data_IF_078810772983
#
_entry.id   IF_078810772983
#
_cell.length_a   1.000
_cell.length_b   1.000
_cell.length_c   1.000
_cell.angle_alpha   90.00
_cell.angle_beta   90.00
_cell.angle_gamma   90.00
#
_symmetry.space_group_name_H-M   'P 1'
#
loop_
_entity.id
_entity.type
_entity.pdbx_description
1 polymer ?
#
# COMPACT_ATOMS: atom_id res chain seq x y z
N UNK A 1 52.66 -35.75 -67.74
CA UNK A 1 52.60 -34.29 -68.26
C UNK A 1 51.56 -33.27 -68.65
N UNK A 2 51.37 -32.76 -68.17
CA UNK A 2 50.51 -31.37 -68.08
C UNK A 2 50.62 -30.32 -66.43
N UNK A 3 51.01 -29.36 -66.90
CA UNK A 3 51.21 -28.13 -66.03
C UNK A 3 50.10 -27.43 -65.66
N UNK A 4 50.27 -27.83 -64.03
CA UNK A 4 48.79 -26.87 -63.63
C UNK A 4 49.60 -25.22 -63.47
N UNK A 5 48.76 -24.26 -64.31
CA UNK A 5 48.63 -22.63 -63.39
C UNK A 5 47.95 -22.72 -62.36
N UNK A 6 48.35 -21.79 -61.92
CA UNK A 6 48.10 -21.61 -60.19
C UNK A 6 47.75 -19.36 -60.42
N UNK A 7 46.34 -19.39 -60.40
CA UNK A 7 45.89 -18.15 -60.58
C UNK A 7 45.55 -18.32 -59.22
N UNK A 8 46.11 -17.04 -57.95
CA UNK A 8 46.28 -16.24 -56.91
C UNK A 8 45.00 -15.32 -57.51
N UNK A 9 43.68 -14.60 -56.95
CA UNK A 9 42.85 -14.37 -57.01
C UNK A 9 42.78 -13.32 -55.49
N UNK A 10 43.17 -11.94 -55.61
CA UNK A 10 43.22 -11.37 -54.05
C UNK A 10 41.78 -11.26 -53.80
N UNK A 11 40.88 -11.51 -52.80
CA UNK A 11 40.11 -11.06 -52.09
C UNK A 11 40.54 -10.25 -50.97
N UNK A 12 40.16 -8.20 -51.22
CA UNK A 12 40.02 -7.92 -50.45
C UNK A 12 38.95 -7.86 -49.20
N UNK A 13 39.16 -8.33 -48.37
CA UNK A 13 37.65 -8.30 -47.31
C UNK A 13 37.70 -6.59 -47.05
N UNK A 14 37.08 -6.38 -47.35
CA UNK A 14 36.54 -4.88 -46.53
C UNK A 14 35.48 -5.28 -45.27
N UNK A 15 36.27 -5.13 -44.13
CA UNK A 15 36.07 -5.43 -43.08
C UNK A 15 34.90 -3.92 -42.38
N UNK A 16 33.36 -4.02 -43.17
CA UNK A 16 32.78 -3.28 -42.34
C UNK A 16 32.68 -3.37 -40.67
N UNK A 17 33.21 -2.74 -39.80
CA UNK A 17 33.20 -2.55 -37.91
C UNK A 17 31.76 -1.83 -37.94
N UNK A 18 30.62 -2.79 -38.04
CA UNK A 18 29.41 -2.54 -37.24
C UNK A 18 29.65 -1.72 -35.79
N UNK A 19 30.24 -0.54 -35.68
CA UNK A 19 29.40 0.14 -34.20
C UNK A 19 28.52 0.30 -33.66
N UNK A 20 27.94 -0.52 -33.11
CA UNK A 20 26.94 -0.87 -32.67
C UNK A 20 27.10 0.43 -31.27
N UNK A 21 26.40 1.79 -32.15
CA UNK A 21 26.63 2.67 -30.44
C UNK A 21 25.82 2.00 -29.83
N UNK A 22 25.66 1.65 -28.58
CA UNK A 22 24.93 1.29 -27.44
C UNK A 22 24.91 2.13 -26.94
N UNK A 23 23.48 2.97 -26.63
CA UNK A 23 23.32 4.18 -26.52
C UNK A 23 23.34 3.88 -24.90
N UNK A 24 24.46 4.01 -23.99
CA UNK A 24 24.06 4.35 -22.92
C UNK A 24 23.07 4.91 -22.48
N UNK A 25 21.93 4.30 -22.11
CA UNK A 25 20.52 5.31 -21.46
C UNK A 25 21.23 6.31 -20.35
N UNK A 26 21.64 7.73 -20.31
CA UNK A 26 21.68 7.81 -19.32
C UNK A 26 20.84 7.78 -18.16
N UNK A 27 21.57 7.84 -16.75
CA UNK A 27 21.07 7.15 -15.67
C UNK A 27 19.66 8.34 -15.85
N UNK A 28 18.37 8.11 -15.13
CA UNK A 28 17.59 8.85 -15.14
C UNK A 28 17.78 9.97 -13.80
N UNK A 29 17.78 11.04 -13.94
CA UNK A 29 17.72 12.17 -12.71
C UNK A 29 16.59 12.97 -12.59
N UNK A 30 16.50 13.86 -11.73
CA UNK A 30 15.25 14.78 -11.49
C UNK A 30 14.84 15.39 -12.43
N UNK A 31 15.76 16.24 -12.71
CA UNK A 31 16.04 16.90 -14.07
C UNK A 31 15.46 16.47 -15.63
N UNK A 32 15.91 15.57 -15.93
CA UNK A 32 15.88 14.46 -16.95
C UNK A 32 13.99 13.85 -16.96
N UNK A 33 14.03 13.32 -15.96
CA UNK A 33 12.44 13.20 -15.80
C UNK A 33 11.31 14.25 -15.84
N UNK A 34 12.47 15.45 -14.89
CA UNK A 34 10.86 16.79 -14.89
C UNK A 34 10.60 16.95 -16.28
N UNK A 35 11.82 17.05 -17.25
CA UNK A 35 11.74 17.95 -18.58
C UNK A 35 10.98 16.87 -19.54
N UNK A 36 11.11 15.32 -18.93
CA UNK A 36 10.45 14.19 -19.97
C UNK A 36 8.42 14.55 -19.92
N UNK A 37 8.25 14.46 -18.09
CA UNK A 37 6.76 14.76 -17.62
C UNK A 37 6.08 15.74 -18.30
N UNK A 38 6.90 16.65 -18.24
CA UNK A 38 6.46 18.16 -19.19
C UNK A 38 5.52 17.58 -20.27
N UNK A 39 5.96 17.00 -20.97
CA UNK A 39 5.42 16.14 -22.63
C UNK A 39 4.20 15.18 -22.44
N UNK A 40 4.77 15.34 -20.95
CA UNK A 40 2.96 13.98 -20.84
C UNK A 40 1.73 14.65 -20.35
N UNK A 41 1.93 15.59 -19.18
CA UNK A 41 1.05 16.28 -19.12
C UNK A 41 -0.31 15.76 -18.35
N UNK A 42 -0.71 14.31 -18.30
CA UNK A 42 -1.99 13.81 -17.57
C UNK A 42 -0.99 12.70 -16.89
N UNK A 43 -1.68 12.62 -16.10
CA UNK A 43 -1.39 11.03 -15.01
C UNK A 43 -2.63 10.27 -14.78
N UNK A 44 -2.69 9.15 -15.74
CA UNK A 44 -4.17 8.38 -15.69
C UNK A 44 -3.88 7.50 -14.08
N UNK A 45 -4.99 7.50 -13.48
CA UNK A 45 -5.01 7.05 -11.86
C UNK A 45 -6.18 6.71 -11.71
N UNK A 46 -6.52 4.80 -11.54
CA UNK A 46 -7.83 4.51 -10.91
C UNK A 46 -7.37 3.76 -9.93
N UNK A 47 -8.44 4.47 -9.08
CA UNK A 47 -8.24 3.57 -7.53
C UNK A 47 -9.96 3.70 -6.96
N UNK A 48 -10.34 3.55 -5.78
CA UNK A 48 -11.65 3.89 -4.93
C UNK A 48 -11.28 5.54 -5.35
N UNK A 49 -13.14 5.60 -5.17
CA UNK A 49 -13.60 6.67 -5.19
C UNK A 49 -12.81 7.95 -4.33
N UNK A 50 -12.81 7.55 -3.58
CA UNK A 50 -12.46 8.28 -2.26
C UNK A 50 -10.50 8.60 -1.97
N UNK A 51 -9.87 8.26 -3.29
CA UNK A 51 -8.93 8.39 -2.64
C UNK A 51 -7.76 9.03 -2.85
N UNK A 52 -6.94 9.16 -1.91
CA UNK A 52 -6.26 10.90 -1.51
C UNK A 52 -7.09 12.29 -1.52
N UNK A 53 -8.10 11.58 -0.87
CA UNK A 53 -9.06 12.44 -0.42
C UNK A 53 -10.37 12.67 -1.30
N UNK A 54 -10.50 12.37 -2.41
CA UNK A 54 -11.12 12.39 -3.56
C UNK A 54 -10.54 13.63 -4.49
N UNK A 55 -11.61 14.19 -5.15
CA UNK A 55 -11.65 15.06 -6.17
C UNK A 55 -10.77 16.70 -5.85
N UNK A 56 -11.20 16.77 -4.00
CA UNK A 56 -10.59 17.91 -4.05
C UNK A 56 -9.06 17.76 -3.38
N UNK A 57 -8.93 16.82 -2.80
CA UNK A 57 -7.40 16.60 -2.28
C UNK A 57 -6.54 16.16 -3.99
N UNK A 58 -6.72 15.56 -4.67
CA UNK A 58 -6.30 15.24 -6.10
C UNK A 58 -5.98 16.42 -6.56
N UNK A 59 -6.48 17.35 -6.71
CA UNK A 59 -6.41 18.58 -7.03
C UNK A 59 -5.28 19.38 -5.94
N UNK A 60 -5.49 19.16 -5.15
CA UNK A 60 -4.53 19.80 -3.64
C UNK A 60 -3.20 19.19 -4.24
N UNK A 61 -3.10 18.22 -4.76
CA UNK A 61 -1.82 17.10 -5.27
C UNK A 61 -1.21 17.81 -6.18
N UNK A 62 -2.35 18.19 -7.06
CA UNK A 62 -1.69 18.54 -8.59
C UNK A 62 -1.31 19.89 -8.41
N UNK A 63 -1.88 20.91 -7.34
CA UNK A 63 -1.38 21.98 -7.29
C UNK A 63 -0.25 22.19 -6.71
N UNK A 64 0.09 21.10 -5.72
CA UNK A 64 1.83 21.47 -4.81
C UNK A 64 2.57 20.46 -6.13
N UNK A 65 2.44 19.32 -6.61
CA UNK A 65 3.38 18.86 -7.62
C UNK A 65 3.61 19.85 -8.53
N UNK A 66 3.06 20.46 -9.34
CA UNK A 66 3.04 21.66 -10.54
C UNK A 66 4.19 22.92 -9.66
N UNK A 67 3.61 23.17 -8.34
CA UNK A 67 4.19 23.84 -8.02
C UNK A 67 5.75 23.73 -7.51
N UNK A 68 5.50 22.22 -7.44
CA UNK A 68 7.23 21.99 -6.91
C UNK A 68 8.36 21.90 -8.69
N UNK A 69 7.36 21.14 -9.42
CA UNK A 69 8.52 20.75 -10.82
C UNK A 69 8.43 21.35 -11.82
N UNK A 70 7.61 23.03 -11.59
CA UNK A 70 7.37 23.23 -12.53
C UNK A 70 6.49 23.08 -13.84
N UNK A 71 5.72 21.95 -14.08
CA UNK A 71 4.44 21.78 -14.51
C UNK A 71 3.25 21.81 -14.74
N UNK A 72 2.67 20.83 -15.25
CA UNK A 72 1.10 21.49 -15.87
C UNK A 72 0.04 20.26 -15.76
N UNK A 73 0.67 19.20 -15.11
CA UNK A 73 0.26 17.87 -14.85
C UNK A 73 -1.16 17.90 -14.26
N UNK A 74 -2.20 17.21 -14.96
CA UNK A 74 -3.60 16.98 -14.36
C UNK A 74 -3.66 15.41 -14.16
N UNK A 75 -4.67 14.98 -13.21
CA UNK A 75 -4.52 13.55 -12.78
C UNK A 75 -6.04 13.26 -13.39
N UNK A 76 -5.90 12.37 -13.86
CA UNK A 76 -7.37 11.87 -14.74
C UNK A 76 -7.49 10.54 -14.31
N UNK A 77 -7.97 11.12 -13.36
CA UNK A 77 -8.65 9.87 -12.25
C UNK A 77 -10.15 9.02 -12.59
N UNK A 78 -9.98 7.79 -12.30
CA UNK A 78 -11.38 7.39 -12.67
C UNK A 78 -11.25 6.47 -11.46
N UNK A 79 -12.59 6.02 -10.82
CA UNK A 79 -13.49 5.36 -9.83
C UNK A 79 -13.11 3.51 -10.60
N UNK A 80 -12.10 3.29 -9.61
CA UNK A 80 -12.47 2.00 -10.33
C UNK A 80 -12.61 0.86 -9.25
N UNK A 81 -12.28 -0.99 -9.33
CA UNK A 81 -12.52 -2.04 -8.55
C UNK A 81 -11.56 -2.02 -7.30
N UNK A 82 -12.09 -2.81 -7.04
CA UNK A 82 -11.07 -2.63 -5.32
C UNK A 82 -9.56 -3.57 -5.88
N UNK A 83 -8.79 -3.51 -5.10
CA UNK A 83 -7.07 -3.36 -5.17
C UNK A 83 -6.48 -4.68 -6.05
N UNK A 84 -7.08 -6.04 -5.12
CA UNK A 84 -6.82 -7.54 -6.47
C UNK A 84 -7.47 -7.10 -8.13
N UNK A 85 -8.51 -6.68 -8.11
CA UNK A 85 -8.53 -6.85 -9.45
C UNK A 85 -8.33 -5.82 -10.14
N UNK A 86 -7.73 -4.33 -10.15
CA UNK A 86 -7.27 -3.71 -10.26
C UNK A 86 -5.44 -4.48 -10.74
N UNK A 87 -4.91 -5.37 -9.58
CA UNK A 87 -3.81 -5.49 -9.97
C UNK A 87 -3.42 -6.85 -10.98
N UNK A 88 -4.76 -7.48 -11.05
CA UNK A 88 -5.10 -8.47 -11.70
C UNK A 88 -5.18 -8.03 -13.28
N UNK A 89 -6.15 -7.03 -13.27
CA UNK A 89 -6.17 -6.41 -14.46
C UNK A 89 -5.18 -5.39 -15.25
N UNK A 90 -3.77 -5.17 -14.15
CA UNK A 90 -2.46 -4.34 -15.21
C UNK A 90 -1.58 -5.74 -15.46
N UNK A 91 -1.63 -6.85 -14.87
CA UNK A 91 -0.81 -8.09 -14.92
C UNK A 91 -1.28 -8.44 -16.51
N UNK A 92 -3.08 -8.55 -16.90
CA UNK A 92 -3.36 -9.30 -17.79
C UNK A 92 -3.22 -8.12 -18.98
N UNK A 93 -3.23 -6.95 -19.10
CA UNK A 93 -2.53 -6.02 -19.78
C UNK A 93 -1.25 -5.74 -19.85
N UNK A 94 -0.39 -6.35 -19.41
CA UNK A 94 0.77 -6.52 -19.52
C UNK A 94 1.42 -7.64 -19.81
N UNK A 95 0.39 -9.09 -19.92
CA UNK A 95 0.45 -10.24 -20.73
C UNK A 95 0.44 -10.12 -21.93
N UNK A 96 -0.55 -9.55 -22.51
CA UNK A 96 -0.56 -9.34 -23.84
C UNK A 96 -0.17 -8.10 -24.79
N UNK A 97 1.13 -7.48 -24.07
CA UNK A 97 1.92 -6.39 -24.83
C UNK A 97 0.79 -5.17 -24.60
N UNK A 98 -0.07 -5.12 -23.89
CA UNK A 98 -0.99 -3.84 -24.39
C UNK A 98 0.13 -2.91 -23.19
N UNK A 99 -0.57 -1.44 -23.60
CA UNK A 99 -0.40 -0.44 -22.44
C UNK A 99 -1.28 -0.48 -21.50
N UNK A 100 -0.99 -0.32 -20.22
CA UNK A 100 -1.77 -0.45 -18.83
C UNK A 100 -2.71 0.43 -18.78
N UNK A 101 -4.04 0.58 -17.80
CA UNK A 101 -5.18 1.02 -17.80
C UNK A 101 -4.60 2.67 -16.85
N UNK A 102 -3.74 2.30 -16.31
CA UNK A 102 -3.57 3.36 -14.94
C UNK A 102 -1.96 3.98 -15.04
N UNK A 103 -1.54 4.93 -14.99
CA UNK A 103 -0.13 5.36 -14.68
C UNK A 103 0.87 4.64 -13.60
N UNK A 104 -0.42 4.86 -12.27
CA UNK A 104 0.50 4.46 -11.29
C UNK A 104 -0.69 3.44 -10.61
N UNK A 105 -0.13 2.50 -9.80
CA UNK A 105 -0.86 1.41 -8.75
C UNK A 105 -0.63 1.79 -7.42
N UNK A 106 -2.03 2.04 -6.65
CA UNK A 106 -1.79 2.37 -5.30
C UNK A 106 -2.40 0.76 -4.50
N UNK A 107 -1.47 0.31 -3.92
CA UNK A 107 -1.86 -0.89 -2.96
C UNK A 107 -0.98 -1.33 -1.67
N UNK A 108 -1.40 -2.21 -0.47
CA UNK A 108 -0.95 -2.77 0.36
C UNK A 108 0.36 -3.86 -0.20
N UNK A 109 1.07 -4.11 0.70
CA UNK A 109 2.24 -4.69 0.63
C UNK A 109 2.15 -6.20 -0.40
N UNK A 110 0.77 -6.91 0.45
CA UNK A 110 -0.03 -7.84 -0.50
C UNK A 110 -0.14 -7.81 -1.63
N UNK A 111 -0.97 -6.79 -2.01
CA UNK A 111 -0.97 -6.12 -3.66
C UNK A 111 -0.25 -6.04 -4.67
N UNK A 112 1.39 -5.25 -4.04
CA UNK A 112 2.19 -5.15 -4.96
C UNK A 112 2.79 -6.64 -4.59
N UNK A 113 3.04 -7.53 -3.58
CA UNK A 113 3.67 -8.81 -3.71
C UNK A 113 2.90 -9.46 -4.74
N UNK A 114 1.50 -9.21 -4.96
CA UNK A 114 1.26 -9.65 -6.66
C UNK A 114 2.02 -9.35 -7.95
N UNK A 115 1.99 -8.15 -7.88
CA UNK A 115 2.36 -7.56 -9.34
C UNK A 115 4.01 -7.59 -8.92
N UNK A 116 4.70 -7.71 -7.79
CA UNK A 116 5.99 -8.17 -8.53
C UNK A 116 6.35 -9.54 -9.06
N UNK A 117 5.73 -10.50 -7.99
CA UNK A 117 5.77 -11.83 -8.50
C UNK A 117 5.46 -12.07 -10.11
N UNK A 118 4.83 -11.21 -10.65
CA UNK A 118 4.07 -11.12 -12.16
C UNK A 118 5.23 -10.25 -12.53
N UNK A 119 6.52 -9.75 -12.02
CA UNK A 119 7.12 -8.63 -12.49
C UNK A 119 6.53 -7.62 -13.69
N UNK A 120 5.27 -7.18 -12.85
CA UNK A 120 4.50 -6.62 -13.54
C UNK A 120 4.71 -4.73 -13.25
N UNK A 121 6.13 -4.56 -12.27
CA UNK A 121 6.55 -3.22 -12.07
C UNK A 121 7.66 -2.88 -12.79
N UNK A 122 7.70 -1.51 -12.83
CA UNK A 122 8.86 -0.91 -13.43
C UNK A 122 9.64 -1.17 -12.32
N UNK A 123 10.89 -1.02 -12.40
CA UNK A 123 11.80 -0.55 -11.68
C UNK A 123 12.86 0.71 -12.17
N UNK A 124 12.60 0.90 -10.94
CA UNK A 124 12.90 2.14 -10.67
C UNK A 124 14.15 2.76 -9.40
N UNK A 125 15.47 3.24 -10.05
CA UNK A 125 16.17 3.38 -8.62
C UNK A 125 15.68 4.95 -7.56
N UNK A 126 14.38 4.84 -7.22
CA UNK A 126 13.99 5.80 -6.38
C UNK A 126 15.05 6.29 -5.31
N UNK A 127 15.78 6.29 -4.11
CA UNK A 127 16.51 6.31 -3.64
C UNK A 127 17.38 6.77 -4.01
N UNK A 128 18.30 6.41 -5.21
CA UNK A 128 19.20 6.44 -5.81
C UNK A 128 18.87 8.41 -7.10
N UNK A 129 18.01 8.32 -7.75
CA UNK A 129 17.63 9.44 -8.06
C UNK A 129 16.77 10.69 -7.52
N UNK A 130 15.96 10.41 -6.58
CA UNK A 130 15.30 11.62 -5.65
C UNK A 130 15.72 11.81 -4.63
N UNK A 131 16.83 12.86 -3.51
CA UNK A 131 17.04 12.91 -2.82
C UNK A 131 16.34 13.02 -1.61
N UNK A 132 15.22 13.03 -1.42
CA UNK A 132 13.81 12.68 -0.49
C UNK A 132 13.68 11.61 -0.74
N UNK A 133 14.13 10.66 -1.41
CA UNK A 133 13.49 9.19 -1.23
C UNK A 133 14.36 8.71 -0.33
N UNK A 134 13.92 8.07 1.03
CA UNK A 134 15.18 6.60 1.15
C UNK A 134 14.79 5.35 1.53
N UNK A 135 15.68 4.67 1.09
CA UNK A 135 16.32 3.14 1.18
C UNK A 135 14.67 2.14 1.94
N UNK A 136 14.94 3.07 3.12
CA UNK A 136 13.55 2.44 3.75
C UNK A 136 12.06 2.90 3.60
N UNK A 137 11.88 3.84 2.60
CA UNK A 137 10.71 4.29 1.63
C UNK A 137 10.54 3.19 0.92
N UNK A 138 11.19 2.40 -0.03
CA UNK A 138 11.31 1.26 -0.85
C UNK A 138 11.02 0.30 -0.32
N UNK A 139 9.73 -0.45 -0.15
CA UNK A 139 9.54 -1.56 0.65
C UNK A 139 9.10 -2.90 -0.07
N UNK A 140 9.31 -2.70 -1.70
CA UNK A 140 9.98 -3.34 -2.67
C UNK A 140 10.85 -2.93 -3.24
N UNK A 141 12.59 -3.11 -3.23
CA UNK A 141 13.30 -2.19 -3.39
C UNK A 141 13.37 -1.49 -5.08
N UNK A 142 13.33 -0.51 -5.51
CA UNK A 142 13.50 -0.07 -6.79
C UNK A 142 12.30 -0.59 -7.81
N UNK A 143 10.56 -1.06 -6.58
CA UNK A 143 9.44 -1.09 -7.40
C UNK A 143 8.64 -0.39 -7.12
N UNK A 144 8.82 -0.10 -5.87
CA UNK A 144 7.26 0.35 -4.88
C UNK A 144 8.21 1.76 -3.86
N UNK A 145 7.23 2.86 -3.65
CA UNK A 145 7.37 3.60 -2.14
C UNK A 145 6.70 3.85 -1.49
N UNK A 146 6.31 3.73 -0.20
CA UNK A 146 5.96 4.39 0.65
C UNK A 146 4.96 4.86 0.96
N UNK A 147 3.57 5.45 0.52
CA UNK A 147 3.08 6.45 0.30
C UNK A 147 2.28 7.11 1.44
N UNK A 148 1.34 6.05 2.30
CA UNK A 148 1.23 6.48 3.90
C UNK A 148 1.31 5.05 4.81
N UNK A 149 0.96 4.58 6.05
CA UNK A 149 1.50 3.72 7.14
C UNK A 149 -0.19 4.12 7.46
N UNK A 150 -0.71 2.77 7.74
CA UNK A 150 -2.16 1.91 8.47
C UNK A 150 -1.97 1.03 9.38
N UNK A 151 -1.62 1.40 10.65
CA UNK A 151 -1.62 0.59 11.51
C UNK A 151 -3.23 -0.13 12.20
N UNK A 152 -2.98 -1.63 11.97
CA UNK A 152 -4.15 -2.43 12.67
C UNK A 152 -4.32 -1.89 14.10
N UNK A 153 -5.83 -1.90 14.88
CA UNK A 153 -6.17 -1.90 15.63
C UNK A 153 -7.44 -1.40 15.94
N UNK A 154 -8.21 -2.08 17.38
CA UNK A 154 -9.38 -1.71 17.91
C UNK A 154 -9.78 -0.23 17.83
N UNK A 155 -10.81 -0.08 17.19
CA UNK A 155 -12.06 1.37 17.57
C UNK A 155 -12.43 1.24 18.62
N UNK A 156 -13.41 1.96 19.39
CA UNK A 156 -14.13 2.05 20.67
C UNK A 156 -14.87 3.19 20.74
N UNK A 157 -16.22 2.62 21.44
CA UNK A 157 -17.27 4.64 22.04
C UNK A 157 -16.56 5.10 23.18
N UNK A 158 -16.01 5.97 23.52
CA UNK A 158 -15.54 6.66 25.33
C UNK A 158 -16.69 6.84 26.14
N UNK A 159 -17.69 7.14 25.23
CA UNK A 159 -18.82 7.50 25.84
C UNK A 159 -19.75 6.07 26.76
N UNK A 160 -19.53 5.03 25.80
CA UNK A 160 -19.78 3.77 26.22
C UNK A 160 -19.28 2.94 26.56
N UNK A 161 -17.64 3.03 26.21
CA UNK A 161 -16.33 2.31 26.94
C UNK A 161 -15.72 3.21 27.46
N UNK A 162 -15.63 3.37 28.70
CA UNK A 162 -14.64 4.46 29.64
C UNK A 162 -13.11 3.46 29.41
N UNK A 163 -12.39 4.48 29.21
CA UNK A 163 -10.93 4.21 29.16
C UNK A 163 -10.41 3.22 30.13
N UNK A 164 -10.75 3.18 31.68
CA UNK A 164 -9.92 2.10 32.27
C UNK A 164 -10.63 0.66 31.91
N UNK A 165 -11.78 0.64 31.66
CA UNK A 165 -12.12 -0.32 30.66
C UNK A 165 -11.99 -1.01 28.82
N UNK A 166 -11.63 -0.02 28.73
CA UNK A 166 -11.35 -0.49 27.12
C UNK A 166 -10.16 -1.34 27.12
N UNK A 167 -10.64 -2.58 25.78
CA UNK A 167 -9.12 -3.25 25.69
C UNK A 167 -7.99 -2.82 25.25
N UNK A 168 -6.93 -3.26 25.46
CA UNK A 168 -5.62 -2.73 25.27
C UNK A 168 -4.77 -3.61 23.75
N UNK A 169 -5.80 -4.72 23.80
CA UNK A 169 -4.83 -5.85 22.79
C UNK A 169 -6.21 -6.42 22.65
N UNK A 170 -5.81 -6.89 21.29
CA UNK A 170 -6.96 -8.18 20.41
C UNK A 170 -6.95 -9.43 21.71
N UNK A 171 -5.89 -9.85 21.83
CA UNK A 171 -6.08 -10.67 23.54
C UNK A 171 -6.87 -10.29 24.26
N UNK A 172 -7.26 -9.11 24.63
CA UNK A 172 -7.89 -8.87 25.91
C UNK A 172 -9.88 -8.99 25.31
N UNK A 173 -10.26 -8.65 24.03
CA UNK A 173 -11.52 -8.88 23.81
C UNK A 173 -11.86 -10.73 23.67
N UNK A 174 -10.86 -11.20 23.98
CA UNK A 174 -11.36 -12.79 24.26
C UNK A 174 -10.64 -13.53 25.37
N UNK A 175 -10.53 -12.57 26.43
CA UNK A 175 -9.84 -12.82 27.62
C UNK A 175 -10.82 -13.08 28.43
N UNK A 176 -11.18 -14.64 29.27
CA UNK A 176 -12.39 -15.16 30.05
C UNK A 176 -12.66 -13.54 31.16
N UNK A 177 -11.87 -13.20 31.71
CA UNK A 177 -11.91 -12.27 32.94
C UNK A 177 -12.58 -10.81 32.47
N UNK A 178 -11.97 -10.52 31.04
CA UNK A 178 -12.11 -9.14 30.24
C UNK A 178 -13.64 -8.90 29.23
N UNK A 179 -13.46 -10.42 28.61
CA UNK A 179 -14.21 -10.52 27.59
C UNK A 179 -16.36 -10.24 28.38
N UNK A 180 -16.26 -10.93 29.11
CA UNK A 180 -18.11 -10.42 29.52
C UNK A 180 -17.94 -9.11 29.80
N UNK A 181 -16.96 -7.99 29.68
CA UNK A 181 -17.60 -6.59 29.50
C UNK A 181 -18.05 -6.03 28.45
N UNK A 182 -17.65 -6.85 27.06
CA UNK A 182 -17.59 -6.47 25.76
C UNK A 182 -19.21 -7.47 25.28
N UNK A 183 -19.02 -8.92 25.73
CA UNK A 183 -20.00 -9.93 24.84
C UNK A 183 -21.04 -8.77 23.88
N UNK A 184 -21.10 -9.47 23.02
CA UNK A 184 -22.30 -8.90 22.47
C UNK A 184 -22.41 -6.95 22.01
N UNK A 185 -21.56 -6.50 21.96
CA UNK A 185 -20.71 -5.28 22.10
C UNK A 185 -19.71 -5.25 21.04
N UNK A 186 -19.39 -5.84 20.52
CA UNK A 186 -18.15 -6.15 19.83
C UNK A 186 -18.74 -6.08 17.73
N UNK A 187 -18.29 -5.37 16.90
CA UNK A 187 -18.49 -5.85 16.08
C UNK A 187 -17.18 -6.38 15.11
N UNK A 188 -17.11 -7.22 13.86
CA UNK A 188 -16.02 -7.75 13.33
C UNK A 188 -15.95 -7.21 11.77
N UNK A 189 -15.19 -6.97 11.55
CA UNK A 189 -14.94 -6.82 10.00
C UNK A 189 -14.49 -7.93 9.10
N UNK A 190 -15.87 -8.42 8.39
CA UNK A 190 -15.95 -9.11 7.27
C UNK A 190 -14.56 -10.04 6.74
N UNK A 191 -13.45 -9.51 6.85
CA UNK A 191 -12.32 -10.02 5.89
C UNK A 191 -11.32 -10.94 6.61
N UNK A 192 -10.95 -11.56 5.64
CA UNK A 192 -10.04 -12.48 6.07
C UNK A 192 -8.80 -12.28 6.73
N UNK A 193 -8.42 -11.17 5.77
CA UNK A 193 -6.90 -10.89 5.60
C UNK A 193 -6.21 -10.40 7.02
N UNK A 194 -6.79 -9.38 7.46
CA UNK A 194 -6.45 -9.07 9.08
C UNK A 194 -6.09 -9.80 10.30
N UNK A 195 -6.95 -11.09 10.11
CA UNK A 195 -6.69 -12.10 11.41
C UNK A 195 -5.41 -13.20 10.54
N UNK A 196 -5.59 -13.22 8.97
CA UNK A 196 -4.41 -14.08 8.48
C UNK A 196 -3.12 -13.43 9.11
N UNK A 197 -3.02 -12.30 9.01
CA UNK A 197 -1.71 -11.68 9.67
C UNK A 197 -1.23 -11.80 10.36
N UNK A 198 -2.49 -11.84 11.55
CA UNK A 198 -2.08 -12.07 13.24
C UNK A 198 -0.92 -13.61 13.20
N UNK A 199 -0.80 -14.52 12.52
CA UNK A 199 -0.56 -15.63 12.42
C UNK A 199 1.28 -15.46 12.14
N UNK A 200 1.68 -14.09 12.13
CA UNK A 200 2.73 -13.22 11.87
C UNK A 200 3.11 -13.32 12.99
N UNK A 201 2.73 -13.17 14.14
CA UNK A 201 2.59 -13.00 15.78
C UNK A 201 2.73 -13.75 16.30
N UNK A 202 1.45 -14.58 15.81
CA UNK A 202 1.31 -15.82 17.22
C UNK A 202 0.83 -17.20 16.52
N UNK A 203 0.95 -17.36 15.28
CA UNK A 203 1.03 -18.68 14.54
C UNK A 203 -0.54 -19.31 14.31
N UNK A 204 -0.64 -19.79 13.57
CA UNK A 204 -2.19 -20.56 12.64
C UNK A 204 -3.03 -20.89 13.35
N UNK A 205 -3.01 -21.83 14.89
CA UNK A 205 -3.38 -22.26 15.50
C UNK A 205 -4.18 -21.21 16.31
N UNK A 206 -3.34 -20.64 16.88
CA UNK A 206 -3.87 -19.32 18.12
C UNK A 206 -4.73 -18.50 17.62
N UNK A 207 -4.61 -18.26 15.99
CA UNK A 207 -5.50 -17.06 15.29
C UNK A 207 -6.88 -17.82 15.00
N UNK A 208 -6.87 -19.11 14.69
CA UNK A 208 -7.89 -19.77 14.84
C UNK A 208 -8.62 -19.66 16.13
N UNK A 209 -7.89 -20.42 16.81
CA UNK A 209 -8.80 -20.18 18.20
C UNK A 209 -8.83 -18.66 18.75
N UNK A 210 -8.40 -17.52 18.44
CA UNK A 210 -8.95 -16.64 18.49
C UNK A 210 -10.55 -16.05 17.74
N UNK A 211 -10.05 -16.54 16.42
CA UNK A 211 -11.14 -15.91 15.70
C UNK A 211 -12.39 -16.86 16.30
N UNK A 212 -12.64 -17.81 16.69
CA UNK A 212 -13.95 -18.69 17.25
C UNK A 212 -14.61 -17.97 18.59
N UNK A 213 -13.12 -17.98 19.04
CA UNK A 213 -13.61 -16.81 20.31
C UNK A 213 -14.45 -15.53 20.12
N UNK A 214 -13.69 -14.77 19.20
CA UNK A 214 -14.50 -13.67 18.85
C UNK A 214 -15.61 -13.59 18.34
N UNK A 215 -15.71 -14.81 17.41
CA UNK A 215 -17.17 -14.76 16.46
C UNK A 215 -18.09 -15.19 17.93
N UNK A 216 -17.52 -15.98 18.95
CA UNK A 216 -19.02 -16.62 19.79
C UNK A 216 -19.48 -15.27 20.88
N UNK A 217 -18.72 -13.63 20.71
CA UNK A 217 -18.94 -12.91 21.68
C UNK A 217 -19.14 -11.90 20.80
N UNK A 218 -18.97 -11.94 19.42
CA UNK A 218 -19.67 -10.55 18.87
C UNK A 218 -20.64 -10.18 18.46
N UNK A 219 -21.31 -9.04 18.31
CA UNK A 219 -22.72 -8.62 18.11
C UNK A 219 -22.82 -8.52 16.12
N UNK A 220 -22.29 -8.93 15.91
CA UNK A 220 -22.49 -8.18 14.30
C UNK A 220 -20.92 -8.19 13.17
N UNK A 221 -21.14 -7.85 12.20
CA UNK A 221 -20.19 -7.55 10.81
C UNK A 221 -20.48 -5.91 10.92
N UNK A 222 -19.48 -5.52 10.85
CA UNK A 222 -19.09 -4.01 9.92
C UNK A 222 -17.67 -3.89 9.22
N UNK A 223 -18.34 -4.05 7.97
CA UNK A 223 -17.24 -3.19 7.05
C UNK A 223 -16.29 -2.02 7.62
N UNK A 224 -15.59 -2.09 7.01
CA UNK A 224 -14.12 -0.63 6.86
C UNK A 224 -15.41 0.54 6.23
N UNK A 225 -14.73 1.72 6.53
CA UNK A 225 -15.71 2.62 6.10
C UNK A 225 -17.06 2.96 6.51
N UNK A 226 -17.37 2.26 7.34
CA UNK A 226 -18.79 2.13 8.28
C UNK A 226 -18.54 3.00 10.30
N UNK A 227 -17.99 3.25 9.61
CA UNK A 227 -16.74 3.56 11.36
C UNK A 227 -18.13 4.35 12.49
N UNK A 228 -19.14 5.25 11.30
CA UNK A 228 -20.16 6.14 11.98
C UNK A 228 -21.09 5.37 13.04
N UNK A 229 -21.03 3.96 12.66
CA UNK A 229 -21.95 3.38 13.31
C UNK A 229 -21.56 2.69 14.77
N UNK A 230 -20.08 3.08 15.31
CA UNK A 230 -19.23 2.85 16.27
C UNK A 230 -19.20 4.56 16.83
N UNK A 231 -19.28 5.42 16.05
CA UNK A 231 -19.91 6.53 16.44
C UNK A 231 -20.99 7.43 16.92
N UNK A 232 -21.94 6.69 16.32
CA UNK A 232 -23.27 6.35 16.99
C UNK A 232 -23.63 5.74 18.18
N UNK A 233 -22.87 4.80 18.92
CA UNK A 233 -23.05 3.45 19.49
C UNK A 233 -23.68 2.53 18.99
N UNK A 234 -24.11 1.96 17.99
CA UNK A 234 -25.10 1.03 17.58
C UNK A 234 -23.91 -0.44 17.90
N UNK A 235 -22.76 -0.23 17.66
CA UNK A 235 -21.52 -0.84 18.08
C UNK A 235 -20.59 0.03 19.06
N UNK A 236 -20.45 -0.38 19.85
CA UNK A 236 -19.59 0.25 21.19
C UNK A 236 -18.00 -0.13 20.87
N UNK A 237 -17.53 -1.38 20.06
CA UNK A 237 -16.27 -1.59 20.15
C UNK A 237 -16.50 -2.26 17.99
N UNK A 238 -15.49 -2.11 17.28
CA UNK A 238 -15.22 -2.46 16.44
C UNK A 238 -13.55 -3.42 16.90
N UNK A 239 -13.65 -4.69 16.33
CA UNK A 239 -12.40 -5.44 16.60
C UNK A 239 -11.33 -4.92 16.06
N UNK A 240 -11.39 -4.75 14.52
CA UNK A 240 -10.07 -4.41 13.88
C UNK A 240 -10.30 -3.62 13.10
N UNK A 241 -9.48 -2.30 12.74
CA UNK A 241 -9.81 -1.19 11.68
C UNK A 241 -8.90 -1.17 11.17
N UNK A 242 -8.32 -1.71 9.77
CA UNK A 242 -7.04 -1.56 9.08
C UNK A 242 -6.36 -0.09 9.20
N UNK A 243 -6.86 0.54 9.40
CA UNK A 243 -6.28 2.00 9.79
C UNK A 243 -6.66 3.02 10.66
N UNK A 244 -6.31 1.98 11.75
CA UNK A 244 -7.77 2.64 13.05
C UNK A 244 -6.81 4.17 13.76
N UNK A 245 -5.78 4.32 13.26
CA UNK A 245 -4.95 5.77 14.07
C UNK A 245 -5.93 7.01 13.48
N UNK A 246 -5.54 6.55 11.48
CA UNK A 246 -6.25 7.98 11.07
C UNK A 246 -7.60 8.18 10.84
N UNK A 247 -8.40 7.31 11.41
CA UNK A 247 -9.93 7.06 11.13
C UNK A 247 -10.02 7.78 12.85
N UNK A 248 -9.44 7.04 13.58
CA UNK A 248 -9.86 7.86 14.70
C UNK A 248 -9.13 9.62 14.81
N UNK A 249 -8.52 10.09 14.45
CA UNK A 249 -7.60 11.28 13.93
C UNK A 249 -9.29 11.95 13.23
N UNK A 250 -9.02 11.36 12.28
CA UNK A 250 -10.40 11.98 10.86
C UNK A 250 -11.56 12.36 11.59
N UNK A 251 -12.23 11.15 12.41
CA UNK A 251 -13.52 11.34 13.44
C UNK A 251 -13.48 12.39 14.73
N UNK A 252 -12.08 12.58 15.41
CA UNK A 252 -12.13 13.30 16.41
C UNK A 252 -12.35 14.53 16.24
N UNK A 253 -11.43 15.05 14.57
CA UNK A 253 -11.36 16.24 13.99
C UNK A 253 -13.18 16.64 13.91
N UNK A 254 -14.10 15.89 13.77
CA UNK A 254 -15.28 15.67 14.13
C UNK A 254 -16.01 15.88 15.45
N UNK A 255 -15.35 15.99 15.95
CA UNK A 255 -15.84 15.45 17.41
C UNK A 255 -16.56 14.07 17.98
N UNK A 256 -16.31 13.54 17.34
CA UNK A 256 -16.81 12.17 17.29
C UNK A 256 -16.15 11.50 18.72
N UNK A 257 -16.67 10.95 19.60
CA UNK A 257 -15.92 9.92 20.61
C UNK A 257 -15.26 8.86 20.83
N UNK A 258 -14.71 8.79 19.77
CA UNK A 258 -13.64 7.90 19.43
C UNK A 258 -12.29 7.28 19.93
N UNK A 259 -11.71 6.14 20.06
CA UNK A 259 -10.54 6.03 20.46
C UNK A 259 -9.88 4.69 19.59
N UNK A 260 -8.72 4.73 19.32
CA UNK A 260 -8.10 3.49 19.01
C UNK A 260 -6.88 3.07 19.55
N UNK A 261 -6.67 1.53 19.61
CA UNK A 261 -5.88 1.17 20.58
C UNK A 261 -5.18 0.24 19.82
N UNK A 262 -3.75 -0.06 19.89
CA UNK A 262 -2.78 -1.01 19.08
C UNK A 262 -3.62 -2.53 19.00
N UNK A 263 -3.78 -3.05 18.13
CA UNK A 263 -4.46 -4.27 18.64
C UNK A 263 -3.39 -6.16 18.42
N UNK A 264 -2.31 -5.30 18.41
CA UNK A 264 -0.41 -6.03 18.93
C UNK A 264 0.30 -5.33 18.98
N UNK A 265 1.47 -5.84 19.55
CA UNK A 265 3.11 -5.41 19.44
C UNK A 265 3.83 -6.65 19.13
N UNK A 266 4.63 -6.06 18.11
CA UNK A 266 4.31 -4.77 17.24
C UNK A 266 3.43 -4.80 16.68
N UNK A 267 2.85 -3.38 16.62
CA UNK A 267 1.40 -3.84 15.60
C UNK A 267 1.33 -3.91 14.21
N UNK A 268 0.58 -4.77 13.28
CA UNK A 268 0.24 -5.25 12.27
C UNK A 268 0.05 -3.91 11.37
N UNK A 269 0.60 -3.62 10.73
CA UNK A 269 0.39 -2.68 9.67
C UNK A 269 0.49 -2.84 8.66
N UNK A 270 -0.48 -2.40 7.91
CA UNK A 270 -0.37 -1.94 6.36
C UNK A 270 0.43 -1.28 5.56
N UNK A 271 1.44 -1.13 5.26
CA UNK A 271 2.59 -0.37 4.26
C UNK A 271 1.33 0.15 2.89
N UNK A 272 0.94 0.83 2.72
CA UNK A 272 0.48 1.50 1.21
C UNK A 272 1.48 2.22 0.27
N UNK A 273 1.60 1.29 -0.67
CA UNK A 273 2.92 2.05 -1.73
C UNK A 273 2.20 2.35 -2.93
N UNK A 274 2.99 3.35 -3.62
CA UNK A 274 2.66 3.71 -4.68
C UNK A 274 3.49 2.80 -6.04
N UNK A 275 3.58 2.13 -7.13
CA UNK A 275 4.53 1.99 -7.69
C UNK A 275 3.84 2.26 -8.99
N UNK A 276 4.99 2.15 -10.23
CA UNK A 276 4.56 2.06 -12.20
C UNK A 276 4.37 0.81 -12.57
N UNK A 277 3.24 0.30 -13.07
CA UNK A 277 3.03 -0.84 -14.13
C UNK A 277 4.36 -0.61 -14.89
N UNK A 278 4.44 -1.54 -15.36
CA UNK A 278 5.34 -1.79 -16.60
C UNK A 278 3.87 -1.68 -17.80
N UNK A 279 4.48 -0.76 -18.96
CA UNK A 279 3.78 -0.38 -19.87
C UNK A 279 3.09 0.78 -19.63
N UNK A 280 3.06 1.19 -18.38
CA UNK A 280 2.70 2.87 -18.50
C UNK A 280 2.39 3.69 -19.45
N UNK A 281 1.06 4.39 -19.50
CA UNK A 281 1.20 5.48 -20.48
C UNK A 281 2.20 6.79 -20.31
N UNK A 282 2.23 7.19 -18.90
CA UNK A 282 3.08 8.09 -18.96
C UNK A 282 4.07 8.10 -17.85
N UNK A 283 4.82 7.40 -18.44
CA UNK A 283 6.05 6.39 -17.05
C UNK A 283 6.64 7.64 -16.75
N UNK A 284 7.32 8.60 -16.95
CA UNK A 284 8.03 9.61 -16.27
C UNK A 284 7.91 10.64 -15.47
N UNK A 285 5.88 11.17 -15.88
CA UNK A 285 5.42 11.56 -14.86
C UNK A 285 4.91 10.50 -13.72
N UNK A 286 4.73 9.50 -13.76
CA UNK A 286 4.74 8.58 -13.09
C UNK A 286 5.67 8.32 -11.98
N UNK A 287 6.81 8.13 -12.24
CA UNK A 287 8.56 7.80 -11.60
C UNK A 287 8.46 9.23 -10.47
N UNK A 288 7.71 10.58 -11.11
CA UNK A 288 8.41 11.87 -10.61
C UNK A 288 7.32 11.87 -9.67
N UNK A 289 6.06 11.66 -9.67
CA UNK A 289 4.79 11.12 -8.73
C UNK A 289 5.06 10.60 -8.10
N UNK A 290 5.10 9.08 -7.97
CA UNK A 290 5.31 7.82 -7.28
C UNK A 290 6.77 8.79 -6.05
N UNK A 291 7.67 9.15 -6.51
CA UNK A 291 8.55 9.82 -5.76
C UNK A 291 8.02 11.41 -4.44
N UNK A 292 7.16 12.05 -5.71
CA UNK A 292 7.03 13.30 -5.12
C UNK A 292 6.05 12.72 -3.60
N UNK A 293 4.92 11.73 -3.62
CA UNK A 293 4.12 11.31 -2.87
C UNK A 293 4.82 11.47 -1.42
N UNK A 294 6.25 11.17 -1.26
CA UNK A 294 7.06 11.17 -0.23
C UNK A 294 7.63 12.60 0.29
N UNK A 295 6.85 13.70 -0.22
CA UNK A 295 7.79 14.95 0.08
C UNK A 295 6.56 15.26 1.12
N UNK A 296 7.55 16.26 1.85
CA UNK A 296 6.29 17.33 3.50
C UNK A 296 5.05 17.42 2.41
N UNK A 297 5.40 18.18 1.51
CA UNK A 297 4.05 18.88 0.73
C UNK A 297 2.86 17.66 -0.02
N UNK A 298 3.29 16.70 -0.42
CA UNK A 298 2.59 15.47 -0.74
C UNK A 298 1.55 15.32 0.64
N UNK A 299 2.03 15.09 1.64
CA UNK A 299 2.06 14.28 3.04
C UNK A 299 1.40 15.27 3.39
N UNK A 300 1.22 16.21 3.83
CA UNK A 300 0.61 17.67 4.39
C UNK A 300 -1.01 17.79 3.69
N UNK A 301 -0.73 17.15 2.17
CA UNK A 301 -2.29 16.93 1.43
C UNK A 301 -2.85 15.89 2.00
N UNK A 302 -2.45 14.74 2.02
CA UNK A 302 -3.00 13.43 2.44
C UNK A 302 -3.22 13.39 3.85
N UNK A 303 -2.85 14.75 4.84
CA UNK A 303 -3.35 14.55 5.95
C UNK A 303 -4.13 15.26 6.54
N UNK A 304 -4.66 16.40 5.59
CA UNK A 304 -5.84 16.80 5.64
C UNK A 304 -6.58 16.86 5.25
N UNK A 305 -6.81 15.96 3.98
CA UNK A 305 -7.43 14.86 3.67
C UNK A 305 -8.41 14.09 3.77
N UNK A 306 -7.27 12.98 4.76
CA UNK A 306 -7.37 11.36 4.71
C UNK A 306 -6.65 11.23 6.49
N UNK A 307 -6.46 12.58 7.03
CA UNK A 307 -5.66 12.32 8.44
C UNK A 307 -4.62 11.43 7.89
N UNK A 308 -4.23 10.59 6.92
CA UNK A 308 -3.16 9.73 6.75
C UNK A 308 -1.80 10.17 6.54
N UNK A 309 -0.63 9.24 6.66
CA UNK A 309 0.59 10.22 6.26
C UNK A 309 1.76 9.01 6.46
N UNK A 310 3.02 8.73 5.79
CA UNK A 310 3.42 7.70 5.94
C UNK A 310 4.75 7.94 7.39
N UNK A 311 4.81 7.18 8.20
CA UNK A 311 5.59 7.05 9.40
C UNK A 311 7.61 7.83 9.20
N UNK A 312 7.64 7.28 8.08
CA UNK A 312 9.23 8.04 7.51
C UNK A 312 9.47 9.21 7.03
N UNK A 313 7.88 10.10 6.76
CA UNK A 313 8.53 11.33 6.45
C UNK A 313 8.02 12.48 7.82
N UNK A 314 9.04 12.72 8.09
CA UNK A 314 9.42 13.67 9.68
C UNK A 314 8.43 14.46 9.29
N UNK A 315 7.77 14.47 11.00
CA UNK A 315 7.31 15.82 11.02
C UNK A 315 5.61 15.37 11.18
N UNK A 316 5.49 14.64 10.08
CA UNK A 316 3.92 13.95 9.59
C UNK A 316 3.37 13.72 11.19
N UNK A 317 1.94 13.48 10.85
CA UNK A 317 0.82 12.82 11.54
C UNK A 317 1.37 11.64 12.41
N UNK A 318 1.39 10.80 12.01
CA UNK A 318 2.05 9.51 11.77
C UNK A 318 3.66 9.63 12.57
N UNK A 319 4.14 9.76 11.89
CA UNK A 319 5.85 10.11 12.44
C UNK A 319 6.23 10.86 13.71
N UNK A 320 5.37 11.51 14.56
CA UNK A 320 4.75 12.29 15.82
C UNK A 320 4.73 10.86 16.46
N UNK A 321 2.98 10.45 16.03
CA UNK A 321 2.48 9.89 16.49
C UNK A 321 3.06 8.63 17.76
N UNK A 322 3.97 7.90 16.44
CA UNK A 322 4.46 6.78 16.92
C UNK A 322 6.32 7.04 17.30
N UNK A 323 7.11 7.98 17.88
CA UNK A 323 7.72 8.69 18.30
C UNK A 323 7.11 8.94 19.64
N UNK A 324 6.34 9.74 20.00
CA UNK A 324 5.81 10.12 21.10
C UNK A 324 4.76 8.83 22.28
N UNK A 325 4.49 7.82 21.05
CA UNK A 325 3.88 6.52 22.14
C UNK A 325 4.93 5.99 22.49
N UNK A 326 6.12 5.72 21.75
CA UNK A 326 6.87 4.75 21.57
C UNK A 326 6.20 3.26 21.14
N UNK A 327 4.99 3.46 19.97
CA UNK A 327 4.75 2.27 19.28
C UNK A 327 5.72 1.71 18.45
N UNK A 328 5.83 0.24 18.29
CA UNK A 328 6.61 -0.48 17.30
C UNK A 328 5.63 -0.92 16.16
N UNK A 329 5.67 -1.08 14.87
CA UNK A 329 5.07 -1.36 13.81
C UNK A 329 5.49 -2.91 13.72
N UNK A 330 5.24 -3.66 12.85
CA UNK A 330 5.60 -5.25 11.94
C UNK A 330 6.67 -4.27 11.44
N UNK A 331 7.80 -5.44 10.87
CA UNK A 331 8.33 -4.87 10.08
C UNK A 331 8.65 -5.08 8.86
N UNK A 332 8.29 -4.49 7.41
CA UNK A 332 7.67 -4.59 6.45
C UNK A 332 8.12 -5.86 5.25
N UNK A 333 9.23 -6.08 5.70
CA UNK A 333 10.33 -7.43 5.43
C UNK A 333 9.43 -8.90 5.83
N UNK A 334 8.88 -8.65 7.29
CA UNK A 334 8.08 -10.00 7.72
C UNK A 334 6.88 -10.14 7.02
N UNK A 335 6.07 -9.13 6.46
CA UNK A 335 4.85 -8.37 6.36
C UNK A 335 5.13 -9.01 4.57
N UNK A 336 6.45 -8.51 3.70
CA UNK A 336 6.99 -8.80 2.30
C UNK A 336 6.59 -10.60 2.55
N UNK A 337 7.73 -11.53 3.35
CA UNK A 337 7.86 -12.64 3.36
C UNK A 337 6.79 -13.50 3.90
N UNK A 338 5.84 -13.19 4.16
CA UNK A 338 4.53 -13.80 4.20
C UNK A 338 3.55 -13.42 3.16
N UNK A 339 3.58 -12.38 2.58
CA UNK A 339 3.04 -12.37 1.44
C UNK A 339 3.45 -12.94 0.18
N UNK A 340 4.34 -12.87 0.18
CA UNK A 340 5.36 -14.16 -1.25
C UNK A 340 5.11 -15.40 -0.79
N UNK A 341 5.04 -15.89 0.06
CA UNK A 341 4.89 -17.09 0.88
C UNK A 341 3.48 -17.77 1.25
N UNK A 342 2.20 -16.65 1.39
CA UNK A 342 1.05 -16.86 1.33
C UNK A 342 0.11 -17.15 0.45
N UNK A 343 0.60 -16.99 -0.87
CA UNK A 343 0.02 -17.81 -1.95
C UNK A 343 0.08 -19.06 -2.13
N UNK A 344 0.92 -19.99 -1.03
CA UNK A 344 1.47 -21.58 -0.65
C UNK A 344 -0.03 -22.32 -0.28
N UNK A 345 -0.05 -23.53 -1.00
CA UNK A 345 -1.20 -24.32 -0.71
C UNK A 345 -1.64 -23.96 0.97
N UNK A 346 -0.97 -24.42 1.58
CA UNK A 346 -0.82 -24.02 3.11
C UNK A 346 -1.68 -22.57 3.55
N UNK A 347 -0.98 -21.75 2.93
CA UNK A 347 -1.75 -20.32 3.20
C UNK A 347 -3.19 -20.02 2.87
N UNK A 348 -3.59 -20.41 1.23
CA UNK A 348 -4.40 -20.48 1.11
C UNK A 348 -5.40 -21.43 1.89
N UNK A 349 -4.87 -22.38 2.53
CA UNK A 349 -5.97 -23.44 3.02
C UNK A 349 -5.97 -22.79 4.67
N UNK A 350 -5.38 -22.53 5.52
CA UNK A 350 -5.63 -21.10 6.20
C UNK A 350 -6.55 -20.33 6.19
N UNK A 351 -6.33 -19.51 5.40
CA UNK A 351 -7.41 -18.29 4.48
C UNK A 351 -8.44 -18.71 4.77
N UNK A 352 -8.70 -20.21 3.91
CA UNK A 352 -10.19 -20.94 3.46
C UNK A 352 -10.80 -21.33 4.84
N UNK A 353 -10.09 -21.33 6.40
CA UNK A 353 -10.51 -21.67 7.68
C UNK A 353 -10.74 -20.78 8.16
N UNK A 354 -10.20 -19.89 8.02
CA UNK A 354 -10.59 -18.75 8.95
C UNK A 354 -12.09 -17.90 8.21
N UNK A 355 -12.12 -18.33 6.98
CA UNK A 355 -13.36 -17.61 6.34
C UNK A 355 -14.25 -18.42 6.51
N UNK A 356 -14.22 -19.73 7.03
CA UNK A 356 -15.45 -20.46 7.94
C UNK A 356 -16.03 -20.42 8.61
N UNK A 357 -14.70 -20.01 9.53
CA UNK A 357 -15.21 -19.34 11.18
C UNK A 357 -15.98 -18.13 11.38
N UNK A 358 -15.43 -17.39 10.10
CA UNK A 358 -16.35 -15.76 10.39
C UNK A 358 -17.29 -15.90 9.37
N UNK A 359 -18.08 -17.11 8.96
CA UNK A 359 -18.99 -17.57 8.48
C UNK A 359 -20.33 -17.87 9.91
N UNK A 360 -20.04 -18.09 10.90
CA UNK A 360 -20.82 -18.85 11.52
C UNK A 360 -21.04 -17.83 13.06
#
# INVERSE_FOLDING_TARGET
MTKLNLFLAGAALLGAQLVHSAKAFAADTVESLVAAARKEEELVFIAGAGTFGGRKGQSDLEAAFNKRFGTKMKIAFAAGPDMNARAARHIAEIKSGNKVSSDIFLGSQSHQALMHVENALEKVNYAGIFPWVTKQMEIYPSETVLTYTSPNGIIYNVNLIPKDKAPKSYLDLVDPKLSPTWAGKIAIPPYVAWLAELSLNWGTEKVKDFARKLVAISAGRLRYSEEERIVSGEYPIMANLGDSLSAMWKWKAKGAPIMAVPGTTPINTDYFQLSVPRNAPHPNLAKLFVAFMTTKEAQEVLQKHESRSSHLVEGTLMNKHLRESKLSLQSPKESIDYYLKGESDEGLQFKAELAKILKQ
#
